data_IF_869240206896
#
_entry.id   IF_869240206896
#
_cell.length_a   1.000
_cell.length_b   1.000
_cell.length_c   1.000
_cell.angle_alpha   90.00
_cell.angle_beta   90.00
_cell.angle_gamma   90.00
#
_symmetry.space_group_name_H-M   'P 1'
#
loop_
_entity.id
_entity.type
_entity.pdbx_description
1 polymer ?
#
# COMPACT_ATOMS: atom_id res chain seq x y z
N UNK A 1 -19.20 -6.98 -9.20
CA UNK A 1 -17.84 -6.88 -8.15
C UNK A 1 -17.74 -7.61 -7.80
N UNK A 2 -16.14 -7.93 -7.76
CA UNK A 2 -15.56 -9.46 -6.98
C UNK A 2 -15.55 -9.37 -5.42
N UNK A 3 -16.22 -10.64 -5.14
CA UNK A 3 -15.84 -10.62 -3.82
C UNK A 3 -14.45 -11.12 -3.00
N UNK A 4 -13.91 -10.70 -2.09
CA UNK A 4 -12.43 -10.39 -1.43
C UNK A 4 -12.79 -11.00 -0.04
N UNK A 5 -13.42 -10.83 0.80
CA UNK A 5 -13.65 -11.63 1.68
C UNK A 5 -15.35 -11.55 1.95
N UNK A 6 -15.84 -12.69 2.30
CA UNK A 6 -17.24 -12.36 2.95
C UNK A 6 -17.28 -13.89 4.53
N UNK A 7 -18.01 -12.89 5.31
CA UNK A 7 -18.44 -13.96 6.73
C UNK A 7 -19.91 -13.24 6.89
N UNK A 8 -20.45 -14.58 7.93
CA UNK A 8 -22.17 -14.20 7.85
C UNK A 8 -22.97 -13.44 6.74
N UNK A 9 -23.55 -13.04 7.36
CA UNK A 9 -24.77 -12.13 6.41
C UNK A 9 -24.74 -10.61 6.39
N UNK A 10 -23.68 -10.01 5.90
CA UNK A 10 -23.37 -9.00 6.17
C UNK A 10 -24.84 -7.51 5.74
N UNK A 11 -25.40 -8.07 4.59
CA UNK A 11 -26.45 -7.60 4.21
C UNK A 11 -28.01 -7.43 5.38
N UNK A 12 -28.22 -8.57 5.85
CA UNK A 12 -29.23 -8.82 6.93
C UNK A 12 -28.76 -7.96 8.12
N UNK A 13 -27.42 -8.32 8.34
CA UNK A 13 -26.99 -7.05 9.60
C UNK A 13 -27.14 -6.03 9.66
N UNK A 14 -26.77 -5.53 8.61
CA UNK A 14 -26.90 -3.72 8.27
C UNK A 14 -28.58 -3.87 8.45
N UNK A 15 -29.50 -4.31 7.73
CA UNK A 15 -30.64 -3.75 7.57
C UNK A 15 -31.53 -4.35 9.01
N UNK A 16 -31.04 -4.90 9.72
CA UNK A 16 -31.20 -4.87 11.38
C UNK A 16 -30.21 -4.15 12.25
N UNK A 17 -29.60 -3.52 12.18
CA UNK A 17 -28.91 -2.92 12.89
C UNK A 17 -29.41 -1.44 13.34
N UNK A 18 -29.34 -1.14 14.81
CA UNK A 18 -29.88 -0.24 14.95
C UNK A 18 -29.62 1.54 14.64
N UNK A 19 -27.93 1.35 14.38
CA UNK A 19 -27.41 2.66 14.01
C UNK A 19 -26.80 2.05 12.78
N UNK A 20 -26.77 3.21 11.58
CA UNK A 20 -26.07 2.53 10.57
C UNK A 20 -24.98 3.77 10.44
N UNK A 21 -23.71 3.78 10.10
CA UNK A 21 -23.12 4.39 10.26
C UNK A 21 -22.46 4.33 8.31
N UNK A 22 -22.45 5.15 7.43
CA UNK A 22 -22.38 5.26 5.50
C UNK A 22 -20.82 6.25 5.70
N UNK A 23 -19.56 5.92 5.10
CA UNK A 23 -18.71 7.05 4.45
C UNK A 23 -18.06 6.04 3.07
N UNK A 24 -17.96 7.37 2.68
CA UNK A 24 -17.50 7.21 1.46
C UNK A 24 -15.45 8.29 1.24
N UNK A 25 -14.45 6.79 1.07
CA UNK A 25 -13.38 7.76 1.03
C UNK A 25 -12.85 7.78 -0.13
N UNK A 26 -11.70 8.56 -0.55
CA UNK A 26 -10.66 8.59 -2.16
C UNK A 26 -9.31 8.45 -1.67
N UNK A 27 -8.53 7.77 -2.40
CA UNK A 27 -7.21 7.98 -2.02
C UNK A 27 -6.75 8.28 -4.30
N UNK A 28 -5.57 9.05 -3.50
CA UNK A 28 -5.49 9.62 -5.25
C UNK A 28 -4.31 9.10 -5.61
N UNK A 29 -3.99 9.13 -6.98
CA UNK A 29 -2.95 8.30 -7.63
C UNK A 29 -1.39 9.48 -7.17
N UNK A 30 -0.60 8.33 -6.53
CA UNK A 30 0.92 8.64 -6.00
C UNK A 30 1.99 8.70 -6.74
N UNK A 31 2.67 9.08 -6.80
CA UNK A 31 4.32 8.93 -7.38
C UNK A 31 5.32 8.45 -6.68
N UNK A 32 6.17 7.41 -6.82
CA UNK A 32 7.36 7.53 -6.29
C UNK A 32 8.35 8.31 -5.74
N UNK A 33 8.68 9.20 -6.59
CA UNK A 33 9.67 10.23 -6.37
C UNK A 33 10.62 10.03 -5.80
N UNK A 34 11.22 9.49 -6.57
CA UNK A 34 12.93 8.49 -5.76
C UNK A 34 13.62 10.08 -5.68
N UNK A 35 14.56 10.18 -4.56
CA UNK A 35 15.13 11.01 -4.10
C UNK A 35 16.04 11.14 -5.81
N UNK A 36 16.96 9.84 -6.36
CA UNK A 36 17.02 9.73 -7.26
C UNK A 36 16.30 9.35 -8.79
N UNK A 37 16.31 9.98 -9.46
CA UNK A 37 15.11 10.10 -10.89
C UNK A 37 15.90 8.45 -11.56
N UNK A 38 15.14 8.26 -12.61
CA UNK A 38 15.37 6.91 -12.92
C UNK A 38 16.66 7.15 -13.91
N UNK A 39 17.69 6.10 -13.86
CA UNK A 39 18.41 6.34 -14.83
C UNK A 39 19.18 4.94 -14.94
N UNK A 40 19.70 4.53 -16.60
CA UNK A 40 20.70 3.60 -16.40
C UNK A 40 21.89 3.89 -17.58
N UNK A 41 22.48 3.11 -17.47
CA UNK A 41 23.84 3.54 -18.36
C UNK A 41 23.81 2.08 -19.56
N UNK A 42 23.86 2.07 -20.44
CA UNK A 42 23.96 0.77 -21.20
C UNK A 42 24.98 0.96 -21.93
N UNK A 43 25.74 -0.31 -22.60
CA UNK A 43 26.46 -0.48 -23.58
C UNK A 43 25.92 -1.40 -24.29
N UNK A 44 25.43 -1.23 -25.58
CA UNK A 44 25.54 -2.44 -26.62
C UNK A 44 26.84 -2.61 -27.88
N UNK A 45 26.35 -3.61 -28.20
CA UNK A 45 27.12 -4.30 -29.57
C UNK A 45 26.10 -4.98 -30.40
N UNK A 46 26.22 -5.43 -31.47
CA UNK A 46 25.52 -6.36 -32.44
C UNK A 46 25.58 -7.96 -31.42
N UNK A 47 26.75 -7.83 -30.84
CA UNK A 47 26.88 -9.31 -30.36
C UNK A 47 26.33 -9.26 -28.85
N UNK A 48 26.43 -8.57 -28.13
CA UNK A 48 26.32 -8.09 -26.27
C UNK A 48 26.00 -6.61 -25.96
N UNK A 49 25.39 -7.01 -24.92
CA UNK A 49 24.62 -5.60 -24.03
C UNK A 49 24.90 -5.48 -22.64
N UNK A 50 25.75 -4.47 -21.87
CA UNK A 50 25.81 -4.78 -20.41
C UNK A 50 25.15 -3.28 -20.10
N UNK A 51 24.67 -3.14 -19.15
CA UNK A 51 23.43 -2.46 -18.15
C UNK A 51 23.96 -2.57 -16.52
N UNK A 52 24.19 -1.48 -16.38
CA UNK A 52 24.34 -0.49 -14.76
C UNK A 52 22.98 0.16 -14.63
N UNK A 53 22.52 -0.51 -13.50
CA UNK A 53 21.22 0.21 -13.55
C UNK A 53 20.91 -0.09 -11.90
N UNK A 54 20.12 0.94 -11.02
CA UNK A 54 19.83 0.99 -9.80
C UNK A 54 18.19 0.48 -9.95
N UNK A 55 18.74 -0.94 -9.29
CA UNK A 55 17.59 -1.59 -9.39
C UNK A 55 17.27 -2.70 -8.39
N UNK A 56 15.88 -2.81 -7.93
CA UNK A 56 15.06 -3.95 -7.11
C UNK A 56 15.27 -5.00 -7.31
N UNK A 57 14.71 -5.05 -8.96
CA UNK A 57 14.82 -6.55 -9.34
C UNK A 57 15.99 -6.82 -10.44
N UNK A 58 17.37 -7.51 -10.33
CA UNK A 58 18.20 -7.63 -11.54
C UNK A 58 17.55 -8.40 -12.59
N UNK A 59 16.86 -9.61 -12.31
CA UNK A 59 16.25 -9.89 -13.41
C UNK A 59 15.05 -9.33 -14.40
N UNK A 60 14.59 -8.42 -13.89
CA UNK A 60 13.43 -8.03 -14.66
C UNK A 60 14.77 -7.01 -15.41
N UNK A 61 15.49 -6.55 -14.84
CA UNK A 61 16.36 -5.42 -15.21
C UNK A 61 16.58 -6.39 -16.60
N UNK A 62 17.49 -7.44 -16.43
CA UNK A 62 17.84 -8.33 -17.66
C UNK A 62 17.03 -8.54 -18.68
N UNK A 63 15.97 -9.08 -18.22
CA UNK A 63 14.66 -9.13 -19.14
C UNK A 63 14.71 -7.87 -19.64
N UNK A 64 14.45 -6.74 -19.31
CA UNK A 64 14.20 -5.67 -20.07
C UNK A 64 15.46 -5.41 -21.12
N UNK A 65 16.74 -5.74 -20.84
CA UNK A 65 17.81 -5.98 -21.50
C UNK A 65 18.00 -6.71 -22.62
N UNK A 66 17.47 -8.00 -22.69
CA UNK A 66 17.37 -8.64 -23.52
C UNK A 66 16.54 -8.05 -24.46
N UNK A 67 15.09 -7.42 -24.15
CA UNK A 67 14.05 -7.39 -24.77
C UNK A 67 14.50 -6.28 -25.71
N UNK A 68 15.00 -5.18 -25.24
CA UNK A 68 15.35 -4.17 -25.78
C UNK A 68 16.70 -4.01 -27.20
N UNK A 69 17.43 -5.29 -26.40
CA UNK A 69 18.81 -5.12 -27.06
C UNK A 69 18.59 -6.06 -28.52
N UNK A 70 17.29 -6.83 -27.86
CA UNK A 70 16.78 -8.36 -29.64
C UNK A 70 18.34 -9.23 -29.46
N UNK A 71 18.79 -9.20 -28.17
CA UNK A 71 19.95 -10.83 -28.10
C UNK A 71 19.67 -11.51 -27.07
N UNK A 72 19.78 -12.71 -26.93
CA UNK A 72 19.39 -13.73 -26.32
C UNK A 72 20.21 -13.28 -24.53
N UNK A 73 20.18 -13.99 -23.43
CA UNK A 73 20.59 -13.86 -22.67
C UNK A 73 21.53 -13.69 -22.38
N UNK A 74 22.27 -14.72 -22.54
CA UNK A 74 23.81 -15.19 -22.78
C UNK A 74 24.50 -14.42 -22.90
N UNK A 75 24.00 -13.50 -24.17
CA UNK A 75 24.59 -12.18 -24.59
C UNK A 75 24.59 -11.00 -23.83
N UNK A 76 23.49 -10.94 -22.77
CA UNK A 76 23.00 -9.67 -21.81
C UNK A 76 24.14 -9.50 -20.58
N UNK A 77 24.13 -8.58 -20.00
CA UNK A 77 24.47 -8.66 -18.49
C UNK A 77 23.89 -7.17 -17.89
N UNK A 78 24.01 -7.57 -16.52
CA UNK A 78 22.84 -6.45 -15.63
C UNK A 78 23.71 -6.45 -14.61
N UNK A 79 24.14 -5.26 -14.29
CA UNK A 79 25.22 -4.96 -12.64
C UNK A 79 24.30 -3.87 -12.13
N UNK A 80 23.89 -4.44 -11.00
CA UNK A 80 23.31 -3.46 -10.40
C UNK A 80 24.28 -2.83 -8.96
N UNK A 81 23.81 -1.85 -9.29
CA UNK A 81 24.50 -0.01 -8.25
C UNK A 81 23.26 0.11 -7.24
N UNK A 82 24.14 1.30 -6.27
CA UNK A 82 23.40 1.46 -5.60
C UNK A 82 21.86 2.08 -6.00
N UNK A 83 20.94 2.09 -5.13
CA UNK A 83 19.86 2.92 -5.38
C UNK A 83 19.82 4.10 -4.50
N UNK A 84 19.45 5.42 -4.94
CA UNK A 84 18.87 6.51 -4.71
C UNK A 84 17.34 6.25 -3.99
N UNK A 85 16.86 5.21 -3.80
CA UNK A 85 15.33 5.13 -3.42
C UNK A 85 14.78 4.52 -4.45
N UNK A 86 13.74 3.55 -4.50
CA UNK A 86 12.70 2.91 -5.46
C UNK A 86 11.78 2.55 -4.71
N UNK A 87 11.29 2.16 -3.54
CA UNK A 87 9.77 2.06 -3.08
C UNK A 87 8.76 1.46 -4.06
N UNK A 88 9.04 0.48 -4.98
CA UNK A 88 8.41 -0.27 -5.82
C UNK A 88 8.63 0.19 -7.22
N UNK A 89 8.91 1.18 -7.66
CA UNK A 89 9.33 1.47 -9.30
C UNK A 89 10.48 1.10 -9.78
N UNK A 90 11.38 0.93 -9.17
CA UNK A 90 12.22 -0.23 -9.71
C UNK A 90 12.06 -1.56 -9.34
N UNK A 91 10.98 -2.17 -9.28
CA UNK A 91 10.80 -3.61 -9.50
C UNK A 91 10.45 -4.18 -10.51
N UNK A 92 9.35 -3.99 -10.92
CA UNK A 92 8.74 -4.54 -12.23
C UNK A 92 8.83 -3.40 -13.15
N UNK A 93 9.30 -2.03 -13.23
CA UNK A 93 9.42 -1.62 -14.34
C UNK A 93 10.60 -0.83 -14.76
N UNK A 94 11.14 -1.74 -15.75
CA UNK A 94 12.16 -1.60 -15.95
C UNK A 94 12.35 -0.41 -17.70
N UNK A 95 11.71 0.57 -17.55
CA UNK A 95 11.14 1.51 -19.06
C UNK A 95 12.41 2.27 -19.27
N UNK A 96 12.72 2.94 -18.20
CA UNK A 96 14.31 3.82 -17.97
C UNK A 96 15.72 2.87 -18.62
N UNK A 97 15.21 1.18 -18.57
CA UNK A 97 16.69 0.30 -18.63
C UNK A 97 16.46 0.42 -20.52
N UNK A 98 15.20 -0.04 -20.95
CA UNK A 98 14.78 -0.04 -22.05
C UNK A 98 14.98 1.13 -23.17
N UNK A 99 15.20 1.74 -22.41
CA UNK A 99 15.36 3.65 -23.29
C UNK A 99 16.94 3.69 -23.56
N UNK A 100 17.66 3.24 -22.41
CA UNK A 100 19.01 3.72 -22.20
C UNK A 100 19.53 2.37 -23.27
N UNK A 101 18.74 1.44 -23.19
CA UNK A 101 19.60 0.55 -24.17
C UNK A 101 19.28 0.41 -25.89
N UNK A 102 17.68 1.02 -25.73
CA UNK A 102 17.50 1.36 -27.37
C UNK A 102 18.32 2.82 -27.96
N UNK A 103 19.06 3.44 -27.30
CA UNK A 103 19.96 4.68 -27.46
C UNK A 103 21.20 4.30 -27.95
N UNK A 104 22.04 2.86 -26.82
CA UNK A 104 23.29 2.60 -26.46
C UNK A 104 23.19 1.88 -28.14
N UNK A 105 21.81 1.04 -28.75
CA UNK A 105 21.96 0.33 -30.09
C UNK A 105 22.23 1.34 -30.78
N UNK A 106 22.15 2.28 -31.40
CA UNK A 106 22.35 3.26 -32.06
C UNK A 106 23.88 4.06 -32.25
N UNK A 107 24.74 3.66 -31.11
CA UNK A 107 26.41 4.05 -30.90
C UNK A 107 26.36 3.15 -30.05
N UNK A 108 27.09 1.81 -31.13
CA UNK A 108 27.52 0.76 -31.29
C UNK A 108 29.12 1.00 -30.24
N UNK A 109 29.07 0.31 -28.85
CA UNK A 109 30.17 0.27 -27.69
C UNK A 109 30.63 1.27 -27.35
N UNK A 110 29.69 2.20 -27.56
CA UNK A 110 29.93 3.80 -26.63
C UNK A 110 28.98 3.13 -25.52
N UNK A 111 29.35 3.97 -24.45
CA UNK A 111 27.92 4.01 -23.21
C UNK A 111 27.74 4.97 -23.40
N UNK A 112 26.34 4.54 -23.11
CA UNK A 112 24.87 5.91 -22.74
C UNK A 112 24.49 5.82 -21.39
N UNK A 113 24.28 6.85 -21.01
CA UNK A 113 24.25 6.93 -20.01
C UNK A 113 22.67 8.06 -19.82
N UNK A 114 21.58 7.47 -19.17
CA UNK A 114 20.36 7.99 -19.37
C UNK A 114 19.99 8.89 -18.27
N UNK A 115 19.71 10.04 -18.16
CA UNK A 115 19.47 10.48 -16.79
C UNK A 115 17.34 10.60 -17.39
N UNK A 116 16.71 10.68 -16.26
CA UNK A 116 15.16 11.43 -16.23
C UNK A 116 15.66 12.36 -15.58
N UNK A 117 14.84 13.34 -16.12
CA UNK A 117 14.78 14.93 -14.99
C UNK A 117 13.73 14.32 -14.06
N UNK A 118 13.16 15.43 -12.75
CA UNK A 118 12.30 15.39 -11.88
C UNK A 118 11.26 14.94 -12.28
N UNK A 119 11.32 15.85 -13.71
CA UNK A 119 9.75 16.46 -14.18
C UNK A 119 9.26 15.09 -15.06
N UNK A 120 10.23 14.35 -15.44
CA UNK A 120 9.97 13.03 -16.48
C UNK A 120 9.62 12.27 -15.92
N UNK A 121 10.40 11.97 -13.88
CA UNK A 121 10.28 10.72 -12.97
C UNK A 121 8.79 10.95 -12.88
N UNK A 122 8.19 12.31 -12.42
CA UNK A 122 7.42 12.77 -11.55
C UNK A 122 5.80 12.33 -12.73
N UNK A 123 6.13 12.41 -14.21
CA UNK A 123 5.17 12.49 -15.43
C UNK A 123 5.08 11.44 -16.06
N UNK A 124 6.13 10.68 -15.78
CA UNK A 124 6.07 9.20 -16.81
C UNK A 124 6.14 7.88 -16.23
N UNK A 125 6.00 7.95 -14.89
CA UNK A 125 5.82 6.83 -13.77
C UNK A 125 4.68 6.25 -14.08
N UNK A 126 4.99 4.84 -13.38
CA UNK A 126 3.73 3.80 -12.61
C UNK A 126 3.55 4.47 -11.54
N UNK A 127 2.13 4.44 -11.44
CA UNK A 127 1.36 5.08 -9.84
C UNK A 127 0.98 4.31 -9.02
N UNK A 128 0.46 4.59 -7.55
CA UNK A 128 -0.28 4.27 -6.69
C UNK A 128 -1.69 4.15 -7.22
N UNK A 129 -2.24 3.03 -7.62
CA UNK A 129 -3.82 2.91 -8.07
C UNK A 129 -4.74 4.39 -7.40
N UNK A 130 -5.64 4.94 -8.19
CA UNK A 130 -6.81 6.00 -7.44
C UNK A 130 -7.62 4.99 -7.23
N UNK A 131 -8.58 5.20 -5.86
CA UNK A 131 -9.42 4.05 -5.38
C UNK A 131 -10.26 5.13 -4.54
N UNK A 132 -11.42 4.36 -4.22
CA UNK A 132 -12.61 4.99 -3.98
C UNK A 132 -13.22 4.07 -3.32
N UNK A 133 -13.73 3.89 -1.66
CA UNK A 133 -14.49 3.12 -1.22
C UNK A 133 -15.51 3.86 -0.61
N UNK A 134 -16.69 2.74 -0.55
CA UNK A 134 -17.76 3.37 0.20
C UNK A 134 -18.32 1.70 1.25
N UNK A 135 -17.95 2.80 2.35
CA UNK A 135 -18.48 1.69 3.50
C UNK A 135 -19.84 1.83 4.51
N UNK A 136 -20.10 0.75 4.79
CA UNK A 136 -21.44 0.72 5.57
C UNK A 136 -21.39 0.00 6.89
N UNK A 137 -21.13 0.51 7.74
CA UNK A 137 -21.72 -0.29 9.27
C UNK A 137 -22.78 -0.24 10.01
N UNK A 138 -22.67 -0.75 10.68
CA UNK A 138 -24.13 -1.28 11.37
C UNK A 138 -23.90 -1.48 13.08
N UNK A 139 -24.28 -1.20 14.29
CA UNK A 139 -24.18 -0.90 15.65
C UNK A 139 -25.67 -1.50 15.88
N UNK A 140 -25.63 -1.96 17.21
CA UNK A 140 -26.98 -2.60 18.04
C UNK A 140 -26.98 -1.47 18.59
N UNK A 141 -27.94 -1.99 19.44
CA UNK A 141 -28.13 -0.91 21.09
C UNK A 141 -27.18 -0.53 22.04
N UNK A 142 -26.34 -1.43 21.89
CA UNK A 142 -24.92 -1.34 22.70
C UNK A 142 -23.82 -0.48 22.32
N UNK A 143 -24.09 -0.21 20.73
CA UNK A 143 -22.95 0.28 19.84
C UNK A 143 -22.39 -1.27 19.73
N UNK A 144 -22.37 -1.91 19.62
CA UNK A 144 -21.59 -3.42 18.98
C UNK A 144 -21.35 -3.23 17.86
N UNK A 145 -20.28 -3.20 16.80
CA UNK A 145 -20.22 -3.88 15.30
C UNK A 145 -21.07 -5.09 15.12
N UNK A 146 -21.89 -4.69 14.50
CA UNK A 146 -22.92 -6.21 13.93
C UNK A 146 -22.64 -6.38 12.47
N UNK A 147 -22.56 -5.33 11.80
CA UNK A 147 -21.96 -5.77 10.35
C UNK A 147 -21.38 -4.46 9.87
N UNK A 148 -20.54 -5.35 8.68
CA UNK A 148 -19.46 -4.16 7.64
C UNK A 148 -19.58 -4.71 6.38
N UNK A 149 -20.08 -3.66 5.17
CA UNK A 149 -19.81 -3.89 3.81
C UNK A 149 -19.08 -2.67 3.67
N UNK A 150 -17.98 -3.29 3.01
CA UNK A 150 -17.02 -2.56 2.46
C UNK A 150 -16.78 -3.06 0.65
N UNK A 151 -16.85 -1.58 0.20
CA UNK A 151 -17.23 -1.45 -1.71
C UNK A 151 -15.75 -0.74 -2.17
N UNK A 152 -15.02 -1.39 -2.55
CA UNK A 152 -13.95 -0.70 -3.02
C UNK A 152 -14.26 -0.53 -4.27
N UNK A 153 -14.13 0.53 -5.22
CA UNK A 153 -13.88 0.75 -6.97
C UNK A 153 -12.28 1.68 -7.35
N UNK A 154 -11.54 1.09 -8.21
CA UNK A 154 -10.63 0.92 -8.54
C UNK A 154 -9.61 0.41 -9.42
N UNK A 155 -8.51 0.79 -9.89
CA UNK A 155 -7.57 -0.09 -10.85
C UNK A 155 -7.11 -1.21 -10.25
N UNK A 156 -6.94 -2.28 -11.02
CA UNK A 156 -6.03 -3.62 -10.51
C UNK A 156 -4.69 -3.35 -11.42
N UNK A 157 -3.97 -3.23 -10.34
CA UNK A 157 -2.46 -3.52 -10.36
C UNK A 157 -1.94 -4.64 -11.57
N UNK A 158 -2.83 -5.43 -11.00
CA UNK A 158 -2.30 -7.15 -11.78
C UNK A 158 -2.51 -7.20 -13.07
N UNK A 159 -4.12 -6.57 -13.24
CA UNK A 159 -4.67 -6.24 -14.85
C UNK A 159 -3.63 -5.30 -15.76
N UNK A 160 -2.69 -4.84 -14.98
CA UNK A 160 -2.08 -3.75 -16.19
C UNK A 160 -0.35 -4.36 -16.08
N UNK A 161 0.19 -5.16 -15.01
CA UNK A 161 1.56 -5.83 -15.08
C UNK A 161 1.26 -6.89 -15.09
N UNK A 162 0.63 -7.48 -14.86
CA UNK A 162 0.82 -9.76 -14.87
C UNK A 162 -0.71 -9.69 -14.62
N UNK A 163 -1.30 -9.21 -15.82
CA UNK A 163 -2.76 -10.54 -16.09
C UNK A 163 -2.81 -11.56 -15.53
N UNK A 164 -1.65 -12.39 -16.00
CA UNK A 164 -1.66 -14.28 -15.76
C UNK A 164 -1.40 -14.15 -14.39
N UNK A 165 -1.20 -13.22 -13.12
CA UNK A 165 -1.92 -13.90 -11.72
C UNK A 165 -2.74 -13.59 -11.22
N UNK A 166 -3.59 -13.00 -12.32
CA UNK A 166 -5.16 -12.86 -11.66
C UNK A 166 -5.82 -14.13 -12.02
N UNK A 167 -6.93 -14.49 -10.93
CA UNK A 167 -7.38 -15.48 -10.78
C UNK A 167 -8.87 -15.03 -10.90
N UNK A 168 -9.32 -16.10 -12.06
CA UNK A 168 -10.59 -15.88 -13.03
C UNK A 168 -11.33 -14.28 -12.97
N UNK A 169 -10.03 -13.34 -13.57
CA UNK A 169 -10.36 -11.91 -14.00
C UNK A 169 -10.59 -10.98 -12.22
N UNK A 170 -9.94 -11.94 -10.83
CA UNK A 170 -10.13 -11.21 -9.95
C UNK A 170 -8.52 -10.48 -9.51
N UNK A 171 -8.11 -9.76 -8.91
CA UNK A 171 -6.99 -9.02 -8.74
C UNK A 171 -7.03 -9.18 -7.24
N UNK A 172 -6.18 -10.64 -6.30
CA UNK A 172 -6.28 -10.43 -4.40
C UNK A 172 -6.03 -9.42 -3.86
N UNK A 173 -4.78 -9.09 -4.99
CA UNK A 173 -3.91 -7.80 -4.26
C UNK A 173 -4.55 -6.26 -4.07
N UNK A 174 -5.68 -6.08 -4.32
CA UNK A 174 -6.99 -5.73 -3.83
C UNK A 174 -7.54 -5.19 -2.84
N UNK A 175 -7.29 -6.63 -2.74
CA UNK A 175 -7.84 -6.43 -0.49
C UNK A 175 -6.84 -6.92 0.45
N UNK A 176 -5.37 -6.52 -0.07
CA UNK A 176 -4.59 -6.71 0.84
C UNK A 176 -5.09 -5.88 1.99
N UNK A 177 -4.46 -6.46 3.69
CA UNK A 177 -4.81 -6.13 4.56
C UNK A 177 -6.88 -5.95 5.18
N UNK A 178 -7.56 -6.82 4.04
CA UNK A 178 -8.54 -6.86 4.56
C UNK A 178 -9.32 -8.40 3.76
N UNK A 179 -8.03 -9.14 3.58
CA UNK A 179 -8.55 -10.88 3.54
C UNK A 179 -8.56 -11.82 5.21
N UNK A 180 -9.66 -12.75 4.41
CA UNK A 180 -10.23 -13.80 5.67
C UNK A 180 -8.57 -14.24 6.51
N UNK A 181 -7.33 -14.43 5.73
CA UNK A 181 -6.61 -15.06 6.10
C UNK A 181 -5.11 -14.61 5.34
N UNK A 182 -3.95 -15.64 6.07
CA UNK A 182 -2.74 -15.31 5.48
C UNK A 182 -2.63 -13.83 6.27
N UNK A 183 -1.20 -13.25 5.08
CA UNK A 183 -0.37 -12.44 5.14
C UNK A 183 -0.87 -11.24 5.15
N UNK A 184 -1.98 -10.90 4.56
CA UNK A 184 -3.19 -10.00 4.35
C UNK A 184 -4.03 -9.63 4.99
N UNK A 185 -4.29 -10.68 5.92
CA UNK A 185 -5.38 -10.80 6.56
C UNK A 185 -6.08 -9.49 7.12
N UNK A 186 -7.45 -9.02 7.49
CA UNK A 186 -7.93 -8.51 8.59
C UNK A 186 -7.51 -8.38 10.19
N UNK A 187 -7.39 -7.48 10.53
CA UNK A 187 -6.96 -7.90 12.11
C UNK A 187 -7.93 -7.78 12.77
N UNK A 188 -9.47 -7.33 12.34
CA UNK A 188 -10.51 -7.18 13.17
C UNK A 188 -11.76 -8.68 13.11
N UNK A 189 -12.36 -8.65 14.62
CA UNK A 189 -13.49 -9.79 14.52
C UNK A 189 -14.72 -9.23 13.95
N UNK A 190 -15.15 -9.04 13.03
CA UNK A 190 -16.39 -8.50 12.29
C UNK A 190 -16.90 -9.45 12.05
N UNK A 191 -18.32 -9.72 12.75
CA UNK A 191 -19.17 -11.21 12.89
C UNK A 191 -20.19 -11.12 11.22
N UNK A 192 -20.44 -10.46 10.69
CA UNK A 192 -20.73 -9.97 9.32
C UNK A 192 -20.14 -8.75 8.68
N UNK A 193 -19.36 -9.63 7.63
CA UNK A 193 -18.59 -8.94 6.89
C UNK A 193 -18.67 -8.89 5.53
N UNK A 194 -18.61 -8.37 4.54
CA UNK A 194 -18.71 -8.36 3.26
C UNK A 194 -17.60 -7.12 2.54
N UNK A 195 -16.60 -7.72 1.85
CA UNK A 195 -15.45 -6.72 0.91
C UNK A 195 -15.47 -7.17 -0.13
N UNK A 196 -15.81 -6.39 -1.46
CA UNK A 196 -15.92 -6.41 -2.56
C UNK A 196 -15.24 -5.72 -3.54
N UNK A 197 -14.92 -5.74 -4.27
CA UNK A 197 -13.84 -5.02 -5.48
C UNK A 197 -14.57 -4.67 -6.71
N UNK A 198 -15.16 -3.46 -7.36
CA UNK A 198 -15.60 -2.85 -8.90
C UNK A 198 -14.32 -2.71 -9.28
N UNK A 199 -13.85 -3.37 -10.37
CA UNK A 199 -12.72 -2.58 -10.81
C UNK A 199 -12.66 -1.71 -12.18
N UNK A 200 -11.84 -0.59 -12.16
CA UNK A 200 -11.75 0.44 -13.29
C UNK A 200 -10.82 1.19 -13.89
N UNK A 201 -10.45 0.65 -14.77
CA UNK A 201 -8.89 0.70 -15.37
C UNK A 201 -8.97 1.64 -15.81
N UNK A 202 -8.80 3.15 -15.62
CA UNK A 202 -8.71 4.25 -16.22
C UNK A 202 -7.27 4.31 -16.86
N UNK A 203 -6.96 5.26 -18.34
CA UNK A 203 -5.73 4.47 -18.98
C UNK A 203 -4.29 5.39 -18.26
N UNK A 204 -3.92 5.79 -16.78
CA UNK A 204 -3.20 6.19 -16.53
C UNK A 204 -2.16 4.56 -15.47
N UNK A 205 -1.12 4.49 -15.58
CA UNK A 205 -0.86 3.35 -15.52
C UNK A 205 -0.06 3.58 -14.35
N UNK A 206 -1.07 1.95 -13.48
CA UNK A 206 -0.89 1.67 -12.13
C UNK A 206 0.64 1.07 -11.76
N UNK A 207 1.05 0.46 -10.57
CA UNK A 207 2.04 0.05 -10.27
C UNK A 207 2.11 -0.25 -8.72
N UNK A 208 3.22 -0.77 -8.72
CA UNK A 208 3.72 -1.27 -6.87
C UNK A 208 4.34 -0.12 -6.41
N UNK A 209 3.54 0.38 -5.42
CA UNK A 209 4.32 1.11 -4.63
C UNK A 209 4.29 1.03 -3.29
N UNK A 210 5.31 1.41 -2.47
CA UNK A 210 5.43 0.89 -0.81
C UNK A 210 4.06 0.42 -0.13
N UNK A 211 4.07 -0.61 0.56
CA UNK A 211 2.75 -0.91 1.03
C UNK A 211 1.71 -1.72 0.06
N UNK A 212 1.68 -1.06 -1.37
CA UNK A 212 0.90 -1.38 -2.47
C UNK A 212 -0.59 -1.54 -1.93
N UNK A 213 -1.77 -2.36 -2.11
CA UNK A 213 -3.16 -1.45 -1.83
C UNK A 213 -3.34 -1.71 -0.12
N UNK A 214 -2.32 -1.93 0.71
CA UNK A 214 -2.67 -2.27 2.02
C UNK A 214 -2.82 -0.73 2.57
N UNK A 215 -1.99 0.43 1.83
CA UNK A 215 -2.26 1.62 2.25
C UNK A 215 -3.53 2.05 2.26
N UNK A 216 -4.17 1.82 0.88
CA UNK A 216 -5.63 2.99 0.76
C UNK A 216 -6.68 1.87 1.58
N UNK A 217 -6.49 0.93 1.51
CA UNK A 217 -7.59 -0.15 2.43
C UNK A 217 -7.19 -0.10 3.58
N UNK A 218 -5.98 0.45 4.57
CA UNK A 218 -5.95 0.88 5.99
C UNK A 218 -6.20 2.30 6.11
N UNK A 219 -6.25 3.05 5.54
CA UNK A 219 -6.98 4.37 5.31
C UNK A 219 -8.25 4.44 5.39
N UNK A 220 -9.21 3.61 4.59
CA UNK A 220 -10.07 2.96 4.36
C UNK A 220 -10.82 2.34 5.68
N UNK A 221 -10.43 1.63 6.10
CA UNK A 221 -10.68 0.96 7.80
C UNK A 221 -10.55 1.33 8.75
N UNK A 222 -9.36 2.05 8.97
CA UNK A 222 -9.21 2.63 9.95
C UNK A 222 -9.67 4.29 10.17
N UNK A 223 -9.63 4.89 8.91
CA UNK A 223 -10.93 5.77 9.40
C UNK A 223 -12.38 5.64 9.70
N UNK A 224 -12.98 4.68 9.34
CA UNK A 224 -13.78 4.08 9.30
C UNK A 224 -14.57 3.51 10.72
N UNK A 225 -13.61 2.54 11.40
CA UNK A 225 -13.10 2.27 12.68
C UNK A 225 -13.60 3.52 13.70
N UNK A 226 -12.61 4.41 13.65
CA UNK A 226 -13.00 5.82 14.19
C UNK A 226 -14.33 6.53 13.89
N UNK A 227 -15.23 6.67 13.08
CA UNK A 227 -16.51 7.50 12.78
C UNK A 227 -17.64 6.12 13.74
N UNK A 228 -16.99 4.49 13.72
CA UNK A 228 -18.06 3.97 13.93
C UNK A 228 -17.88 3.92 15.38
N UNK A 229 -16.79 4.03 16.24
CA UNK A 229 -16.44 4.30 17.51
C UNK A 229 -17.13 5.68 18.29
N UNK A 230 -16.79 6.86 17.41
CA UNK A 230 -17.92 7.82 17.35
C UNK A 230 -19.08 7.78 18.01
N UNK A 231 -19.38 6.83 17.00
CA UNK A 231 -21.41 7.16 16.32
C UNK A 231 -21.77 5.88 18.03
N UNK A 232 -20.74 5.31 18.09
CA UNK A 232 -21.12 4.24 19.13
C UNK A 232 -20.83 4.87 20.46
N UNK A 233 -20.65 5.98 20.78
CA UNK A 233 -19.87 6.93 21.99
C UNK A 233 -19.06 6.01 22.73
N UNK A 234 -18.27 5.74 21.68
CA UNK A 234 -16.94 4.78 22.57
C UNK A 234 -15.31 5.53 22.09
N UNK A 235 -14.62 5.45 23.27
CA UNK A 235 -12.52 5.52 22.95
C UNK A 235 -12.61 4.76 21.74
N UNK A 236 -11.66 5.23 21.03
CA UNK A 236 -11.39 4.27 19.48
C UNK A 236 -10.60 3.26 20.14
N UNK A 237 -9.71 3.79 20.96
CA UNK A 237 -8.91 2.49 21.20
C UNK A 237 -9.63 1.45 21.89
N UNK A 238 -10.50 1.32 22.41
CA UNK A 238 -11.03 0.07 23.34
C UNK A 238 -11.95 -0.19 22.53
N UNK A 239 -12.63 0.24 21.47
CA UNK A 239 -13.74 -0.02 20.31
C UNK A 239 -12.80 -1.43 19.47
N UNK A 240 -11.34 -1.03 19.02
CA UNK A 240 -10.66 -1.67 18.14
C UNK A 240 -10.04 -2.91 19.34
N UNK A 241 -9.60 -2.70 20.50
CA UNK A 241 -9.63 -3.55 21.16
C UNK A 241 -10.15 -4.74 21.44
N UNK A 242 -11.43 -4.41 21.41
CA UNK A 242 -12.34 -5.28 21.28
C UNK A 242 -12.77 -6.39 19.97
N UNK A 243 -12.86 -5.27 19.02
CA UNK A 243 -12.65 -6.03 17.40
C UNK A 243 -11.39 -6.76 17.40
N UNK A 244 -10.37 -6.67 18.29
CA UNK A 244 -9.12 -7.54 18.13
C UNK A 244 -8.84 -8.59 19.36
N UNK A 245 -9.81 -9.05 19.86
CA UNK A 245 -9.59 -10.23 20.88
C UNK A 245 -9.49 -11.50 20.38
N UNK A 246 -9.81 -11.84 19.15
CA UNK A 246 -8.82 -12.95 18.36
C UNK A 246 -7.49 -12.63 17.59
N UNK A 247 -7.06 -11.63 18.25
CA UNK A 247 -5.73 -10.73 16.91
C UNK A 247 -4.87 -10.49 17.89
N UNK A 248 -3.80 -11.39 18.76
CA UNK A 248 -3.47 -10.73 19.64
C UNK A 248 -1.99 -10.36 19.31
N UNK A 249 -1.47 -10.45 18.31
CA UNK A 249 -0.42 -9.87 17.71
C UNK A 249 -0.49 -8.04 17.01
N UNK A 250 -1.66 -8.21 16.56
CA UNK A 250 -2.21 -6.76 16.40
C UNK A 250 -2.54 -5.98 17.58
N UNK A 251 -3.33 -6.65 18.59
CA UNK A 251 -3.22 -6.30 19.50
C UNK A 251 -2.17 -5.57 20.56
N UNK A 252 -1.31 -6.47 20.46
CA UNK A 252 -0.13 -6.27 21.37
C UNK A 252 0.49 -5.19 20.75
N UNK A 253 0.68 -4.71 19.32
CA UNK A 253 0.93 -3.46 18.93
C UNK A 253 0.34 -2.57 19.01
N UNK A 254 -0.95 -2.57 19.28
CA UNK A 254 -2.06 -1.42 19.23
C UNK A 254 -1.83 -1.02 20.73
N UNK A 255 -1.24 -2.20 21.75
CA UNK A 255 -1.63 -1.71 23.06
C UNK A 255 0.25 -0.98 23.66
N UNK A 256 0.93 -1.06 23.05
CA UNK A 256 2.36 -0.78 22.62
C UNK A 256 2.63 0.67 22.09
N UNK A 257 1.59 0.91 21.33
CA UNK A 257 1.48 2.35 20.60
C UNK A 257 0.83 2.86 21.72
N UNK A 258 -0.40 2.69 21.75
CA UNK A 258 -0.75 3.18 23.19
C UNK A 258 -0.32 3.85 24.31
N UNK A 259 0.25 2.82 25.17
CA UNK A 259 1.37 3.17 26.08
C UNK A 259 2.19 4.27 25.90
N UNK A 260 3.00 3.88 25.05
CA UNK A 260 4.09 4.83 24.51
C UNK A 260 3.62 5.96 24.47
N UNK A 261 2.36 6.16 23.34
CA UNK A 261 1.40 7.95 22.81
C UNK A 261 1.16 8.23 23.77
N UNK A 262 0.93 7.78 25.07
CA UNK A 262 0.44 8.38 26.09
C UNK A 262 -1.33 8.38 26.06
N UNK A 263 -1.81 7.52 25.42
CA UNK A 263 -3.54 7.45 25.02
C UNK A 263 -4.41 7.22 26.57
N UNK A 264 -5.42 8.45 26.32
CA UNK A 264 -5.85 8.28 27.65
C UNK A 264 -5.22 9.93 28.37
N UNK A 265 -4.54 10.13 28.02
CA UNK A 265 -3.65 11.20 28.33
C UNK A 265 -4.15 12.93 27.97
N UNK A 266 -4.17 13.80 28.42
CA UNK A 266 -4.70 14.88 27.52
C UNK A 266 -4.04 15.61 26.47
N UNK A 267 -3.89 15.87 25.71
CA UNK A 267 -2.99 16.45 24.68
C UNK A 267 -2.40 17.86 24.85
N UNK A 268 -1.87 17.86 24.15
CA UNK A 268 -1.77 20.20 24.39
C UNK A 268 -2.89 20.46 23.51
N UNK A 269 -3.37 21.52 24.21
CA UNK A 269 -4.43 22.30 23.31
C UNK A 269 -4.47 22.28 21.81
N UNK A 270 -5.49 22.22 21.03
CA UNK A 270 -5.43 22.01 19.44
C UNK A 270 -5.03 21.04 19.08
N UNK A 271 -4.15 19.73 19.68
CA UNK A 271 -3.64 18.67 19.19
C UNK A 271 -4.38 17.37 19.37
N UNK A 272 -4.72 16.52 18.78
CA UNK A 272 -5.52 15.73 18.32
C UNK A 272 -5.06 14.36 18.32
N UNK A 273 -5.44 13.36 18.36
CA UNK A 273 -4.63 12.15 18.16
C UNK A 273 -5.27 11.15 17.54
N UNK A 274 -5.06 10.21 16.65
CA UNK A 274 -5.47 9.37 16.39
C UNK A 274 -4.53 7.82 15.77
N UNK A 275 -5.22 6.78 16.02
CA UNK A 275 -4.49 5.40 15.71
C UNK A 275 -5.34 4.71 14.51
N UNK A 276 -4.14 3.97 14.36
CA UNK A 276 -3.92 3.16 13.22
C UNK A 276 -3.39 1.75 13.40
N UNK A 277 -3.78 0.48 12.56
CA UNK A 277 -3.31 -0.72 12.87
C UNK A 277 -3.69 -1.38 11.49
N UNK A 278 -2.51 -2.00 10.87
CA UNK A 278 -3.15 -3.21 9.86
C UNK A 278 -1.92 -4.20 10.18
N UNK A 279 -1.81 -5.18 9.12
CA UNK A 279 -1.39 -6.74 9.17
C UNK A 279 -0.99 -6.34 7.73
N UNK A 280 0.34 -6.65 6.63
CA UNK A 280 0.72 -6.30 5.95
C UNK A 280 2.04 -7.15 5.12
N UNK A 281 2.24 -8.14 4.46
CA UNK A 281 3.91 -9.14 4.01
C UNK A 281 3.83 -9.71 5.73
N UNK A 282 3.03 -10.21 6.25
CA UNK A 282 3.15 -11.14 7.83
C UNK A 282 3.73 -10.49 9.03
N UNK A 283 3.82 -8.82 9.00
CA UNK A 283 3.71 -8.12 10.05
C UNK A 283 3.19 -7.80 10.33
N UNK A 284 2.49 -7.18 11.67
CA UNK A 284 1.45 -6.17 12.46
C UNK A 284 2.68 -5.06 12.80
N UNK A 285 1.40 -3.94 12.42
CA UNK A 285 2.25 -2.37 12.49
C UNK A 285 1.05 -1.26 13.44
N UNK A 286 0.93 -1.20 14.17
CA UNK A 286 -0.03 0.08 14.66
C UNK A 286 1.04 1.07 14.60
N UNK A 287 -0.06 2.48 14.67
CA UNK A 287 1.01 3.75 14.31
C UNK A 287 -0.65 4.80 15.57
N UNK A 288 0.30 5.87 16.51
CA UNK A 288 -0.32 6.66 16.99
C UNK A 288 0.34 8.52 16.34
N UNK A 289 -0.85 8.79 15.46
CA UNK A 289 -0.06 10.00 15.11
C UNK A 289 -0.75 11.17 16.13
N UNK A 290 -0.06 12.47 16.42
CA UNK A 290 -0.62 13.61 17.15
C UNK A 290 -0.38 14.73 16.28
N UNK A 291 -1.54 15.38 15.91
CA UNK A 291 -1.86 16.53 15.15
C UNK A 291 -2.76 17.88 14.97
N UNK A 292 -2.77 18.45 14.59
CA UNK A 292 -3.36 20.09 15.10
C UNK A 292 -3.61 20.14 13.21
N UNK A 293 -4.68 21.05 13.18
CA UNK A 293 -5.24 21.69 12.10
C UNK A 293 -5.19 22.95 12.62
N UNK A 294 -5.06 24.25 11.80
CA UNK A 294 -4.99 25.67 12.07
C UNK A 294 -6.31 25.98 11.38
N UNK A 295 -6.78 27.62 11.38
CA UNK A 295 -7.87 28.15 11.10
C UNK A 295 -7.94 28.43 9.31
N UNK A 296 -6.68 28.15 8.54
CA UNK A 296 -6.82 27.99 7.07
C UNK A 296 -7.01 26.20 6.50
N UNK A 297 -7.01 25.07 7.48
CA UNK A 297 -7.05 24.18 7.07
C UNK A 297 -5.79 23.16 7.17
N UNK A 298 -4.84 24.27 7.24
CA UNK A 298 -3.77 23.40 7.22
C UNK A 298 -3.09 21.76 8.30
N UNK A 299 -2.67 20.54 7.96
CA UNK A 299 -2.86 20.00 8.74
C UNK A 299 -0.85 19.97 9.14
N UNK A 300 -0.93 20.06 10.56
CA UNK A 300 0.85 19.93 11.46
C UNK A 300 0.71 18.57 11.82
N UNK A 301 1.51 17.46 11.65
CA UNK A 301 1.85 16.65 12.25
C UNK A 301 2.93 16.96 13.43
N UNK A 302 2.98 16.62 14.94
CA UNK A 302 3.65 16.78 15.61
C UNK A 302 4.56 16.03 16.40
N UNK A 303 4.24 14.03 15.81
CA UNK A 303 4.54 13.32 16.79
C UNK A 303 4.04 12.06 15.93
N UNK A 304 4.12 10.98 15.59
CA UNK A 304 4.64 9.65 15.44
C UNK A 304 4.70 8.83 16.46
N UNK A 305 4.22 8.16 16.95
CA UNK A 305 4.67 6.80 17.90
C UNK A 305 4.19 5.57 17.38
N UNK A 306 5.17 4.96 16.55
CA UNK A 306 4.84 3.53 15.67
C UNK A 306 5.43 2.33 16.53
N UNK A 307 4.47 1.23 16.22
CA UNK A 307 5.07 -0.24 16.88
C UNK A 307 5.40 -1.26 15.91
N UNK A 308 6.08 -1.94 15.44
CA UNK A 308 6.24 -3.01 14.52
C UNK A 308 6.09 -4.35 15.69
N UNK A 309 5.96 -5.68 14.66
CA UNK A 309 5.85 -6.98 14.66
C UNK A 309 6.08 -7.46 13.79
N UNK A 310 7.64 -7.39 13.10
CA UNK A 310 7.81 -8.38 11.43
C UNK A 310 8.09 -9.98 11.92
N UNK A 311 7.82 -10.19 13.11
CA UNK A 311 8.44 -11.85 13.23
C UNK A 311 9.56 -11.57 13.86
N UNK A 312 10.22 -12.67 13.01
CA UNK A 312 11.95 -12.77 13.55
C UNK A 312 12.57 -11.80 12.67
N UNK A 313 13.65 -11.15 13.94
CA UNK A 313 14.01 -9.80 12.87
C UNK A 313 15.42 -10.26 12.49
N UNK A 314 16.16 -10.80 11.74
CA UNK A 314 17.54 -11.09 10.59
C UNK A 314 17.92 -10.06 10.97
N UNK A 315 17.87 -8.75 10.97
CA UNK A 315 18.73 -7.41 11.62
C UNK A 315 17.94 -6.69 11.99
N UNK A 316 17.72 -6.31 13.36
CA UNK A 316 16.86 -4.67 14.14
C UNK A 316 17.73 -3.83 13.69
N UNK A 317 18.83 -3.54 13.29
CA UNK A 317 19.55 -1.83 12.57
C UNK A 317 18.67 -1.44 11.31
N UNK A 318 18.15 -2.57 10.70
CA UNK A 318 17.64 -2.30 9.31
C UNK A 318 16.03 -2.07 9.78
N UNK A 319 15.53 -2.44 10.25
CA UNK A 319 13.92 -1.63 11.37
C UNK A 319 14.24 -0.78 12.07
N UNK A 320 15.32 -0.07 12.39
CA UNK A 320 15.33 0.79 13.15
C UNK A 320 15.58 2.19 12.13
N UNK A 321 16.03 1.47 10.95
CA UNK A 321 16.48 2.57 9.78
C UNK A 321 15.22 2.90 8.57
N UNK A 322 14.22 2.22 9.06
CA UNK A 322 13.30 2.26 8.45
C UNK A 322 11.98 3.07 9.17
#
# INVERSE_FOLDING_TARGET
>A
AFVGNARGDAKQALESAKTDVEATYAYPYQTHATMEPMNATARGTAERCAVWCPTQNGEAALAATTEAAGLPVENCEVYKIHLGGGFGRRGAFHDFVRQAVAIATQVPGRPVKLLWSREEDMQHGHYHPITKARMVGGLDEKGELVGLHVRISGQSILAAVNPGWMDNGVDKFTFQGLLPDGDHAISYGVPNLLVEHAMRNPPVPPGFWRGVNVNQNAIYMESFLDELAHAAGRDPLDFRRKLMADHPKSLAVLNAVADRAGWGKTPPEGVHRGLAVCKAFASHVAACAEVSVDDAGKLRVHRIVAATDPGYAVNPQQIEAQ
#
